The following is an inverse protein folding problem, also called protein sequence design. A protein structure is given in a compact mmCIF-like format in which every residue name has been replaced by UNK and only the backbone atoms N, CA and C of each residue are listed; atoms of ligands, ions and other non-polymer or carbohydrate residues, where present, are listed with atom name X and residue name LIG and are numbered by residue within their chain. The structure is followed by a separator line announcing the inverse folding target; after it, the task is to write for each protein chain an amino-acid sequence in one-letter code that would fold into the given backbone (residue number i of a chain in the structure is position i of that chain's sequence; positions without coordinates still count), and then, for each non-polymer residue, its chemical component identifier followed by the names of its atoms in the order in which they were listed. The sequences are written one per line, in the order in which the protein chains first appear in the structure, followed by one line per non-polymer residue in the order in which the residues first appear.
data_IF_873425061073
#
_entry.id   IF_873425061073
#
_cell.length_a   1.000
_cell.length_b   1.000
_cell.length_c   1.000
_cell.angle_alpha   90.00
_cell.angle_beta   90.00
_cell.angle_gamma   90.00
#
_symmetry.space_group_name_H-M   'P 1'
#
loop_
_entity.id
_entity.type
_entity.pdbx_description
1 polymer ?
#
# COMPACT_ATOMS: atom_id res chain seq x y z
N UNK A 1 5.11 19.90 -5.64
CA UNK A 1 4.50 19.87 -5.06
C UNK A 1 4.37 18.48 -4.84
N UNK A 2 4.74 17.52 -3.87
CA UNK A 2 4.08 16.00 -3.44
C UNK A 2 3.23 16.18 -2.07
N UNK A 3 2.12 16.85 -2.05
CA UNK A 3 1.34 17.54 -1.33
C UNK A 3 0.00 16.29 -1.37
N UNK A 4 -0.42 15.94 -0.91
CA UNK A 4 -1.74 15.74 -0.29
C UNK A 4 -2.88 16.63 0.19
N UNK A 5 -4.00 17.10 -0.90
CA UNK A 5 -4.94 17.64 -0.65
C UNK A 5 -5.60 17.45 0.69
N UNK A 6 -6.62 18.38 1.70
CA UNK A 6 -6.61 17.41 2.74
C UNK A 6 -8.21 17.15 2.73
N UNK A 7 -8.92 16.37 1.74
CA UNK A 7 -9.71 15.80 0.96
C UNK A 7 -10.53 14.84 2.11
N UNK A 8 -11.57 14.42 1.52
CA UNK A 8 -12.36 12.94 2.87
C UNK A 8 -11.20 12.02 2.69
N UNK A 9 -10.22 12.07 3.77
CA UNK A 9 -9.43 11.15 4.11
C UNK A 9 -10.15 10.42 5.02
N UNK A 10 -10.17 8.55 4.76
CA UNK A 10 -10.62 7.06 5.46
C UNK A 10 -10.03 6.07 5.34
N UNK A 11 -10.54 5.14 6.16
CA UNK A 11 -9.84 3.83 5.80
C UNK A 11 -10.38 2.96 4.89
N UNK A 12 -9.61 2.37 3.71
CA UNK A 12 -10.35 1.52 3.19
C UNK A 12 -10.24 0.28 3.36
N UNK A 13 -11.42 -0.57 3.66
CA UNK A 13 -11.26 -1.92 3.47
C UNK A 13 -12.59 -2.47 2.91
N UNK A 14 -12.14 -3.72 1.95
CA UNK A 14 -12.92 -4.01 0.60
C UNK A 14 -13.12 -5.84 1.28
N UNK A 15 -14.34 -6.34 1.21
CA UNK A 15 -14.27 -7.99 1.49
C UNK A 15 -14.57 -8.35 0.12
N UNK A 16 -13.58 -9.50 -0.74
CA UNK A 16 -13.93 -9.77 -1.73
C UNK A 16 -14.59 -11.42 -1.28
N UNK A 17 -16.06 -11.67 -0.96
CA UNK A 17 -16.81 -12.30 -0.33
C UNK A 17 -17.10 -13.54 -1.45
N UNK A 18 -16.68 -13.67 -2.93
CA UNK A 18 -16.93 -15.34 -3.93
C UNK A 18 -15.60 -14.50 -4.56
N UNK A 19 -14.44 -14.07 -4.75
CA UNK A 19 -13.31 -14.06 -5.47
C UNK A 19 -13.01 -13.49 -6.67
N UNK A 20 -13.93 -12.66 -6.80
CA UNK A 20 -14.09 -12.19 -8.46
C UNK A 20 -13.36 -11.02 -8.02
N UNK A 21 -12.63 -10.45 -6.93
CA UNK A 21 -11.97 -9.32 -7.19
C UNK A 21 -10.13 -9.47 -7.04
N UNK A 22 -10.07 -10.76 -6.26
CA UNK A 22 -8.99 -10.94 -5.72
C UNK A 22 -8.38 -12.41 -6.55
N UNK A 23 -9.32 -13.30 -6.75
CA UNK A 23 -9.12 -14.57 -7.17
C UNK A 23 -9.55 -15.57 -5.86
N UNK A 24 -9.60 -15.04 -4.42
CA UNK A 24 -9.59 -15.63 -3.14
C UNK A 24 -10.66 -14.93 -2.93
N UNK A 25 -12.02 -16.43 -2.78
CA UNK A 25 -12.97 -15.81 -1.60
C UNK A 25 -12.82 -15.34 -0.27
N UNK A 26 -13.24 -14.42 0.32
CA UNK A 26 -13.65 -14.52 1.49
C UNK A 26 -12.16 -13.33 1.96
N UNK A 27 -11.00 -13.10 0.45
CA UNK A 27 -9.88 -12.13 0.85
C UNK A 27 -10.63 -10.84 1.51
N UNK A 28 -9.55 -10.39 2.24
CA UNK A 28 -9.64 -8.75 2.60
C UNK A 28 -8.50 -7.85 2.36
N UNK A 29 -9.00 -6.63 1.06
CA UNK A 29 -8.18 -6.09 0.84
C UNK A 29 -8.54 -4.86 1.45
N UNK A 30 -6.62 -4.16 2.03
CA UNK A 30 -6.84 -3.38 3.21
C UNK A 30 -5.71 -2.34 2.53
N UNK A 31 -5.87 -0.75 3.07
CA UNK A 31 -4.75 0.33 2.96
C UNK A 31 -5.47 1.33 3.77
N UNK A 32 -4.28 1.56 3.98
CA UNK A 32 -4.27 2.51 5.70
C UNK A 32 -5.13 3.78 5.46
N UNK A 33 -4.93 4.38 3.98
CA UNK A 33 -6.67 5.29 3.77
C UNK A 33 -6.32 5.59 2.34
N UNK A 34 -7.17 6.36 2.36
CA UNK A 34 -7.43 6.65 1.03
C UNK A 34 -8.00 8.11 0.71
N UNK A 35 -7.32 8.99 0.26
CA UNK A 35 -8.01 10.36 0.13
C UNK A 35 -9.20 10.64 -1.20
N UNK A 36 -10.17 10.90 -0.97
CA UNK A 36 -11.18 11.46 -1.94
C UNK A 36 -11.80 12.74 -2.07
N UNK A 37 -10.67 14.01 -3.29
CA UNK A 37 -10.96 14.77 -3.38
C UNK A 37 -11.63 14.97 -5.37
N UNK A 38 -10.72 15.72 -5.59
CA UNK A 38 -10.80 16.08 -7.10
C UNK A 38 -10.13 14.07 -8.17
N UNK A 39 -9.14 14.01 -7.04
CA UNK A 39 -8.36 12.41 -7.17
C UNK A 39 -8.58 11.65 -6.57
N UNK A 40 -8.17 10.25 -6.66
CA UNK A 40 -8.83 9.20 -5.81
C UNK A 40 -7.11 8.66 -5.64
N UNK A 41 -6.89 9.03 -4.41
CA UNK A 41 -5.19 8.57 -4.07
C UNK A 41 -5.24 7.66 -2.70
N UNK A 42 -4.43 6.69 -3.22
CA UNK A 42 -4.31 5.28 -2.08
C UNK A 42 -3.01 5.50 -1.13
N UNK A 43 -2.84 5.45 -0.38
CA UNK A 43 -2.13 5.75 0.47
C UNK A 43 -1.49 4.23 2.01
N UNK A 44 -0.25 4.06 1.40
CA UNK A 44 0.21 3.11 2.36
C UNK A 44 1.56 3.74 3.11
N UNK A 45 1.74 3.85 4.59
CA UNK A 45 2.45 3.85 5.42
C UNK A 45 3.65 2.86 6.19
N UNK A 46 4.57 2.76 6.36
CA UNK A 46 5.60 2.00 6.33
C UNK A 46 6.78 2.45 7.18
N UNK A 47 7.29 1.53 8.36
CA UNK A 47 8.45 1.92 8.82
C UNK A 47 9.89 1.76 7.83
N UNK A 48 9.55 0.52 7.37
CA UNK A 48 10.65 -0.10 6.17
C UNK A 48 10.26 -0.39 4.97
N UNK A 49 9.99 -0.14 4.08
CA UNK A 49 9.45 -0.51 2.55
C UNK A 49 10.52 -0.98 1.25
N UNK A 50 10.13 -2.65 1.04
CA UNK A 50 10.72 -3.64 0.38
C UNK A 50 9.94 -3.46 -0.49
N UNK A 51 10.82 -4.19 -1.71
CA UNK A 51 10.35 -4.63 -2.92
C UNK A 51 8.60 -5.35 -2.83
N UNK A 52 8.44 -6.61 -1.78
CA UNK A 52 7.33 -7.13 -1.94
C UNK A 52 6.29 -6.40 -0.99
N UNK A 53 6.38 -5.19 -0.32
CA UNK A 53 5.45 -4.02 0.31
C UNK A 53 5.27 -3.50 -1.30
N UNK A 54 5.67 -3.09 -1.85
CA UNK A 54 5.97 -2.03 -3.22
C UNK A 54 4.59 -3.19 -4.46
N UNK A 55 5.41 -4.18 -4.15
CA UNK A 55 4.38 -5.19 -5.25
C UNK A 55 3.00 -5.40 -5.07
N UNK A 56 3.08 -5.41 -3.57
CA UNK A 56 1.77 -6.05 -2.83
C UNK A 56 0.99 -4.85 -2.63
N UNK A 57 1.55 -3.46 -2.60
CA UNK A 57 0.46 -2.57 -2.52
C UNK A 57 0.30 -1.81 -3.98
N UNK A 58 0.73 -2.22 -5.42
CA UNK A 58 0.13 -2.08 -6.40
C UNK A 58 -1.01 -2.79 -6.80
N UNK A 59 -0.17 -4.04 -6.36
CA UNK A 59 -0.96 -5.54 -6.27
C UNK A 59 -2.86 -5.06 -5.99
N UNK A 60 -2.74 -4.43 -4.55
CA UNK A 60 -3.82 -3.86 -3.89
C UNK A 60 -4.47 -2.94 -4.76
N UNK A 61 -3.91 -1.97 -5.42
CA UNK A 61 -4.49 -0.97 -5.94
C UNK A 61 -5.41 -1.88 -6.96
N UNK A 62 -4.89 -2.46 -7.78
CA UNK A 62 -5.85 -3.18 -8.79
C UNK A 62 -7.15 -3.78 -8.20
N UNK A 63 -7.07 -4.31 -7.16
CA UNK A 63 -8.15 -4.81 -7.00
C UNK A 63 -8.99 -3.80 -6.15
N UNK A 64 -8.61 -2.48 -5.47
CA UNK A 64 -9.57 -1.57 -5.19
C UNK A 64 -10.09 -0.92 -6.51
N UNK A 65 -9.73 -0.55 -7.67
CA UNK A 65 -9.96 0.00 -8.70
C UNK A 65 -11.29 -1.27 -9.61
N UNK A 66 -11.01 -2.43 -9.55
CA UNK A 66 -11.96 -3.43 -9.62
C UNK A 66 -13.46 -3.34 -9.08
N UNK A 67 -12.89 -3.32 -7.58
CA UNK A 67 -13.72 -3.15 -6.61
C UNK A 67 -14.42 -1.63 -6.90
N UNK A 68 -14.11 -0.78 -6.93
CA UNK A 68 -14.97 0.54 -7.07
C UNK A 68 -15.30 0.84 -8.65
N UNK A 69 -14.65 0.08 -9.51
CA UNK A 69 -15.26 0.22 -11.33
C UNK A 69 -14.63 1.69 -11.58
N UNK A 70 -13.57 2.20 -10.75
CA UNK A 70 -12.89 3.53 -11.00
C UNK A 70 -11.75 3.51 -10.86
N UNK A 71 -10.51 4.33 -11.42
CA UNK A 71 -9.37 4.15 -11.49
C UNK A 71 -9.04 5.27 -10.05
N UNK A 72 -7.56 4.36 -9.92
CA UNK A 72 -7.20 4.80 -8.68
C UNK A 72 -5.81 6.30 -9.67
N UNK A 73 -5.88 7.54 -8.84
CA UNK A 73 -5.40 8.75 -9.75
C UNK A 73 -3.55 8.77 -8.93
N UNK A 74 -3.69 8.01 -8.58
CA UNK A 74 -2.25 8.22 -7.43
C UNK A 74 -1.80 7.29 -7.03
N UNK A 75 -0.70 6.61 -6.41
CA UNK A 75 -0.15 5.38 -5.54
C UNK A 75 0.68 6.58 -4.53
N UNK A 76 0.43 6.66 -3.25
CA UNK A 76 1.33 7.18 -2.37
C UNK A 76 1.82 6.48 -1.11
N UNK A 77 3.28 5.86 -1.24
CA UNK A 77 3.60 5.03 -0.58
C UNK A 77 5.27 5.85 0.80
N UNK A 78 4.22 5.95 1.98
CA UNK A 78 5.16 6.65 2.89
C UNK A 78 6.31 6.38 3.56
N UNK A 79 7.24 5.97 3.63
CA UNK A 79 8.03 5.02 4.41
C UNK A 79 9.62 5.79 4.98
N UNK A 80 9.60 5.43 6.50
CA UNK A 80 11.00 6.09 7.42
C UNK A 80 12.33 5.51 6.44
N UNK A 81 12.41 4.20 6.10
CA UNK A 81 13.36 3.66 5.22
C UNK A 81 12.79 3.02 3.81
N UNK A 82 13.49 2.91 2.85
CA UNK A 82 13.18 2.05 1.61
C UNK A 82 14.33 1.36 0.89
N UNK A 83 14.33 0.37 0.58
CA UNK A 83 15.29 -0.82 -0.17
C UNK A 83 15.56 0.30 -1.52
N UNK A 84 16.65 0.35 -1.65
CA UNK A 84 16.86 0.74 -3.31
C UNK A 84 16.37 -0.05 -4.26
N UNK A 85 16.02 -1.12 -4.06
CA UNK A 85 15.42 -1.89 -5.14
C UNK A 85 14.11 -1.81 -5.46
N UNK A 86 13.25 -1.72 -4.22
CA UNK A 86 12.28 -0.95 -3.52
C UNK A 86 11.48 -0.01 -4.31
N UNK A 87 12.04 0.71 -4.25
CA UNK A 87 12.33 2.50 -4.70
C UNK A 87 12.49 2.35 -6.47
N UNK A 88 13.46 1.92 -6.90
CA UNK A 88 13.37 1.44 -8.20
C UNK A 88 11.94 1.26 -8.87
N UNK A 89 11.55 0.03 -8.48
CA UNK A 89 10.30 -0.80 -8.43
C UNK A 89 9.30 0.21 -8.79
N UNK A 90 8.93 1.14 -7.55
CA UNK A 90 7.46 1.91 -7.19
C UNK A 90 8.25 3.33 -7.99
N UNK A 91 9.09 3.31 -8.77
CA UNK A 91 9.24 4.17 -9.82
C UNK A 91 9.01 3.77 -11.13
N UNK A 92 8.98 1.99 -11.53
CA UNK A 92 8.39 1.30 -12.31
C UNK A 92 6.75 1.62 -12.48
N UNK A 93 6.43 1.22 -11.68
CA UNK A 93 4.88 1.06 -11.20
C UNK A 93 3.98 2.31 -10.71
N UNK A 94 4.94 3.61 -10.93
CA UNK A 94 4.21 4.74 -10.97
C UNK A 94 3.70 4.86 -9.47
N UNK A 95 4.39 4.71 -8.40
CA UNK A 95 4.00 4.85 -6.90
C UNK A 95 5.09 6.57 -6.90
N UNK A 96 4.44 7.20 -5.98
CA UNK A 96 4.79 8.18 -5.39
C UNK A 96 5.66 7.76 -4.45
N UNK A 97 7.07 7.75 -3.67
CA UNK A 97 7.41 7.50 -2.71
C UNK A 97 8.34 9.24 -1.67
N UNK A 98 7.47 8.59 -0.34
CA UNK A 98 8.02 9.63 0.20
C UNK A 98 8.88 9.15 1.49
N UNK A 99 10.25 9.11 1.08
CA UNK A 99 11.14 8.78 2.52
C UNK A 99 12.35 9.45 2.98
N UNK A 100 12.14 8.62 4.33
CA UNK A 100 13.44 9.76 5.03
C UNK A 100 14.53 8.71 4.63
N UNK A 101 15.22 7.96 3.96
CA UNK A 101 16.64 7.13 3.98
C UNK A 101 16.37 5.99 2.87
N UNK A 102 17.20 6.08 1.72
CA UNK A 102 17.39 4.71 1.13
C UNK A 102 18.54 3.58 1.65
N UNK A 103 18.50 2.28 2.04
CA UNK A 103 18.94 1.80 1.89
C UNK A 103 19.25 0.57 1.15
N UNK A 104 20.62 -0.03 1.07
CA UNK A 104 20.51 -1.29 0.17
C UNK A 104 19.86 -2.75 0.60
N UNK A 105 18.87 -2.66 -0.31
CA UNK A 105 18.44 -4.38 -0.83
C UNK A 105 19.32 -5.62 0.33
N UNK A 106 18.63 -6.65 0.88
CA UNK A 106 19.30 -7.55 1.61
C UNK A 106 19.60 -8.56 0.45
N UNK A 107 20.58 -9.06 0.89
CA UNK A 107 21.41 -9.82 -0.10
C UNK A 107 20.69 -11.06 0.49
N UNK A 108 20.11 -11.58 -0.52
CA UNK A 108 19.53 -13.45 -0.64
C UNK A 108 18.20 -13.29 -0.57
N UNK A 109 17.35 -12.11 -0.46
CA UNK A 109 15.92 -11.78 -0.76
C UNK A 109 14.88 -12.44 0.96
N UNK A 110 15.75 -12.19 1.86
CA UNK A 110 14.98 -12.86 2.77
C UNK A 110 14.77 -11.34 4.02
N UNK A 111 13.41 -11.07 4.34
CA UNK A 111 13.29 -10.20 5.40
C UNK A 111 14.12 -10.27 6.66
N UNK A 112 14.42 -9.71 7.68
CA UNK A 112 14.15 -10.34 9.08
C UNK A 112 12.95 -9.49 9.69
N UNK A 113 12.02 -10.77 10.04
CA UNK A 113 10.77 -10.58 10.75
C UNK A 113 10.86 -9.86 11.35
N UNK A 114 9.97 -8.37 11.13
CA UNK A 114 9.84 -7.52 12.42
C UNK A 114 8.65 -6.73 11.60
N UNK A 115 7.61 -6.75 11.72
CA UNK A 115 6.14 -6.39 12.67
C UNK A 115 5.47 -7.17 12.17
N UNK A 116 4.98 -8.32 12.94
CA UNK A 116 3.24 -8.96 13.01
C UNK A 116 2.47 -7.68 13.60
N UNK A 117 1.92 -7.01 12.48
CA UNK A 117 0.58 -5.74 13.21
C UNK A 117 -0.12 -6.22 14.65
N UNK A 118 0.26 -5.69 15.55
CA UNK A 118 -0.70 -6.12 16.34
C UNK A 118 -2.05 -5.55 16.66
N UNK A 119 -2.95 -6.52 15.93
CA UNK A 119 -4.38 -6.64 15.76
C UNK A 119 -4.76 -7.28 16.47
N UNK A 120 -4.92 -7.40 18.18
CA UNK A 120 -5.12 -8.48 19.16
C UNK A 120 -5.48 -7.07 20.18
N UNK A 121 -6.65 -6.09 20.62
CA UNK A 121 -7.37 -6.20 21.50
C UNK A 121 -8.08 -7.08 20.91
N UNK A 122 -8.40 -8.24 22.27
CA UNK A 122 -9.45 -8.45 23.00
C UNK A 122 -9.72 -8.07 24.48
N UNK A 123 -10.70 -6.89 24.14
CA UNK A 123 -11.62 -6.81 25.55
C UNK A 123 -12.49 -7.94 25.83
N UNK A 124 -12.41 -8.68 26.52
CA UNK A 124 -13.37 -9.60 27.60
C UNK A 124 -12.87 -10.23 28.12
#
# INVERSE_FOLDING_TARGET
ERGVEPGRVERLRIQDRDGSITGYAGRRVEVDFCVSDETFTLVEVKSHANLDHVEWFHQVSLWVERALGRRVDRLLLVAVNVDDDALDRARELGIDVVYGNVIPAPEGGEEPEREASAGGRREE
#
